data_IF_803457612882
#
_entry.id   IF_803457612882
#
_cell.length_a   1.000
_cell.length_b   1.000
_cell.length_c   1.000
_cell.angle_alpha   90.00
_cell.angle_beta   90.00
_cell.angle_gamma   90.00
#
_symmetry.space_group_name_H-M   'P 1'
#
loop_
_entity.id
_entity.type
_entity.pdbx_description
1 polymer ?
#
# COMPACT_ATOMS: atom_id res chain seq x y z
N UNK A 1 -10.13 -18.26 14.73
CA UNK A 1 -9.00 -17.07 14.22
C UNK A 1 -8.30 -16.30 15.00
N UNK A 2 -8.98 -15.63 14.96
CA UNK A 2 -8.45 -14.38 16.68
C UNK A 2 -8.01 -15.16 17.34
N UNK A 3 -8.82 -15.80 18.09
CA UNK A 3 -8.56 -16.52 19.64
C UNK A 3 -7.29 -17.48 19.58
N UNK A 4 -7.04 -18.07 18.40
CA UNK A 4 -6.42 -18.86 18.33
C UNK A 4 -5.14 -18.14 18.34
N UNK A 5 -4.73 -17.40 17.58
CA UNK A 5 -3.73 -16.35 17.61
C UNK A 5 -2.64 -15.88 19.16
N UNK A 6 -4.20 -15.35 19.83
CA UNK A 6 -3.86 -15.11 21.42
C UNK A 6 -3.20 -15.74 22.00
N UNK A 7 -3.93 -17.80 21.96
CA UNK A 7 -3.15 -19.03 22.84
C UNK A 7 -2.17 -19.44 22.57
N UNK A 8 -1.64 -19.25 21.16
CA UNK A 8 -0.72 -19.76 20.34
C UNK A 8 0.04 -18.36 19.75
N UNK A 9 0.96 -18.07 20.34
CA UNK A 9 1.93 -17.42 19.65
C UNK A 9 3.02 -17.68 18.82
N UNK A 10 3.02 -17.76 17.83
CA UNK A 10 3.59 -18.19 16.66
C UNK A 10 5.01 -17.00 16.66
N UNK A 11 6.16 -18.09 16.63
CA UNK A 11 7.71 -17.51 16.61
C UNK A 11 7.37 -16.09 16.00
N UNK A 12 7.77 -15.02 16.21
CA UNK A 12 7.28 -13.70 15.52
C UNK A 12 7.62 -13.67 14.08
N UNK A 13 6.00 -13.70 13.30
CA UNK A 13 6.28 -13.19 12.06
C UNK A 13 7.15 -12.30 11.66
N UNK A 14 7.81 -12.35 10.35
CA UNK A 14 8.46 -10.64 10.23
C UNK A 14 7.38 -9.48 9.40
N UNK A 15 6.47 -10.58 9.42
CA UNK A 15 5.11 -9.49 9.70
C UNK A 15 4.51 -8.75 10.61
N UNK A 16 4.68 -9.08 11.84
CA UNK A 16 3.90 -8.22 13.18
C UNK A 16 4.58 -7.34 13.69
N UNK A 17 5.80 -7.11 12.55
CA UNK A 17 6.25 -5.30 12.97
C UNK A 17 6.35 -4.11 12.03
N UNK A 18 6.85 -3.42 12.36
CA UNK A 18 7.44 -3.07 10.93
C UNK A 18 9.06 -2.32 11.55
N UNK A 19 9.61 -2.50 9.99
CA UNK A 19 10.62 -2.43 9.75
C UNK A 19 10.78 -0.89 9.83
N UNK A 20 12.08 -0.58 10.42
CA UNK A 20 12.84 1.06 9.84
C UNK A 20 14.03 0.21 8.77
N UNK A 21 13.98 0.99 7.73
CA UNK A 21 15.13 0.46 7.55
C UNK A 21 15.85 1.50 6.08
N UNK A 22 17.16 1.97 5.53
CA UNK A 22 17.83 3.01 5.56
C UNK A 22 17.38 3.77 4.17
N UNK A 23 17.12 2.23 3.37
CA UNK A 23 16.57 2.90 1.95
C UNK A 23 15.02 2.52 1.37
N UNK A 24 14.81 3.51 0.94
CA UNK A 24 13.16 3.28 0.34
C UNK A 24 12.81 2.42 -0.18
N UNK A 25 13.54 1.60 -1.27
CA UNK A 25 13.56 0.15 -2.20
C UNK A 25 13.73 -0.98 -1.07
N UNK A 26 14.39 -1.23 -0.23
CA UNK A 26 14.61 -1.87 0.75
C UNK A 26 12.74 -1.91 1.50
N UNK A 27 12.51 -0.95 1.91
CA UNK A 27 11.04 -0.43 2.68
C UNK A 27 10.16 -1.16 1.56
N UNK A 28 10.03 -0.66 0.06
CA UNK A 28 8.85 -1.20 -0.67
C UNK A 28 9.64 -2.91 -0.73
N UNK A 29 10.35 -3.40 -0.63
CA UNK A 29 9.83 -4.71 -1.09
C UNK A 29 9.87 -5.53 0.31
N UNK A 30 10.14 -4.81 1.43
CA UNK A 30 9.66 -5.34 2.94
C UNK A 30 7.95 -5.31 2.47
N UNK A 31 7.35 -4.04 2.54
CA UNK A 31 6.02 -4.37 2.30
C UNK A 31 5.41 -4.91 0.93
N UNK A 32 6.12 -4.91 -0.31
CA UNK A 32 5.39 -5.94 -1.13
C UNK A 32 5.09 -7.80 -0.74
N UNK A 33 6.33 -8.07 0.22
CA UNK A 33 6.89 -9.32 0.53
C UNK A 33 5.26 -9.18 2.14
N UNK A 34 5.87 -8.88 2.28
CA UNK A 34 4.33 -8.45 3.70
C UNK A 34 2.66 -8.39 3.35
N UNK A 35 2.63 -7.16 2.07
CA UNK A 35 1.25 -8.00 1.54
C UNK A 35 1.10 -8.95 0.63
N UNK A 36 2.29 -9.59 -0.02
CA UNK A 36 1.53 -10.70 -0.61
C UNK A 36 1.80 -12.01 0.31
N UNK A 37 2.19 -11.88 1.44
CA UNK A 37 1.57 -12.79 2.45
C UNK A 37 0.45 -12.85 3.33
N UNK A 38 -0.33 -11.85 3.06
CA UNK A 38 -1.77 -11.59 3.55
C UNK A 38 -2.96 -12.90 2.79
N UNK A 39 -3.61 -13.08 3.93
CA UNK A 39 -4.51 -14.45 3.31
C UNK A 39 -5.25 -13.51 2.29
N UNK A 40 -5.63 -14.48 1.20
CA UNK A 40 -6.68 -14.39 0.78
C UNK A 40 -8.07 -14.29 1.19
N UNK A 41 -8.52 -13.09 0.78
CA UNK A 41 -10.34 -13.00 1.54
C UNK A 41 -10.90 -13.94 1.31
N UNK A 42 -12.17 -14.12 2.40
CA UNK A 42 -13.14 -15.11 2.29
C UNK A 42 -13.81 -15.08 0.46
N UNK A 43 -13.81 -14.26 -0.46
CA UNK A 43 -13.88 -14.74 -1.83
C UNK A 43 -12.55 -14.98 -2.42
N UNK A 44 -11.83 -15.07 -2.05
CA UNK A 44 -10.70 -15.31 -3.34
C UNK A 44 -9.56 -14.50 -3.89
N UNK A 45 -10.67 -13.13 -3.46
CA UNK A 45 -10.10 -11.98 -4.49
C UNK A 45 -8.59 -11.70 -4.34
N UNK A 46 -7.88 -11.84 -5.72
CA UNK A 46 -6.63 -11.08 -6.24
C UNK A 46 -6.79 -9.92 -5.59
N UNK A 47 -4.98 -9.70 -5.38
CA UNK A 47 -4.30 -8.76 -4.52
C UNK A 47 -4.80 -7.80 -6.18
N UNK A 48 -4.94 -6.04 -5.40
CA UNK A 48 -5.61 -5.05 -6.15
C UNK A 48 -3.93 -4.39 -6.61
N UNK A 49 -4.28 -4.38 -7.65
CA UNK A 49 -2.72 -3.69 -8.29
C UNK A 49 -3.30 -2.51 -9.12
N UNK A 50 -2.75 -1.32 -9.00
CA UNK A 50 -2.84 -0.03 -8.98
C UNK A 50 -1.40 0.47 -9.99
N UNK A 51 -1.73 0.88 -10.83
CA UNK A 51 0.01 1.81 -11.34
C UNK A 51 -0.45 2.95 -11.97
N UNK A 52 0.42 3.80 -11.40
CA UNK A 52 0.39 5.33 -11.67
C UNK A 52 0.32 5.48 -13.13
N UNK A 53 -0.29 6.97 -13.68
CA UNK A 53 -0.35 7.11 -14.50
C UNK A 53 -0.03 8.89 -14.59
N UNK A 54 1.94 9.38 -15.15
CA UNK A 54 2.06 10.05 -15.29
C UNK A 54 1.68 11.59 -16.16
N UNK A 55 1.33 12.55 -16.26
CA UNK A 55 1.19 13.26 -16.99
C UNK A 55 1.86 14.39 -16.94
N UNK A 56 2.88 14.89 -18.17
CA UNK A 56 3.76 16.04 -18.00
C UNK A 56 3.33 16.81 -19.30
N UNK A 57 3.23 18.32 -18.68
CA UNK A 57 2.73 19.22 -19.44
C UNK A 57 1.13 19.00 -20.32
N UNK A 58 0.81 18.34 -19.68
CA UNK A 58 -0.87 17.33 -20.09
C UNK A 58 -0.63 16.54 -21.15
N UNK A 59 0.53 15.61 -21.10
CA UNK A 59 0.45 14.33 -21.92
C UNK A 59 0.82 13.41 -21.26
N UNK A 60 0.65 12.24 -21.25
CA UNK A 60 0.53 10.72 -20.73
C UNK A 60 1.79 10.62 -20.79
N UNK A 61 2.93 10.09 -20.11
CA UNK A 61 4.01 10.09 -20.33
C UNK A 61 4.40 8.37 -20.06
N UNK A 62 5.63 7.82 -20.80
CA UNK A 62 6.13 6.46 -20.44
C UNK A 62 6.88 6.31 -19.37
N UNK A 63 5.89 4.91 -18.62
CA UNK A 63 6.76 4.99 -17.32
C UNK A 63 8.28 4.16 -17.18
N UNK A 64 8.39 3.94 -18.97
CA UNK A 64 9.70 2.70 -19.06
C UNK A 64 10.94 4.04 -19.34
N UNK A 65 10.70 5.87 -19.71
CA UNK A 65 11.45 6.61 -19.80
C UNK A 65 11.89 7.07 -18.46
N UNK A 66 13.26 6.77 -18.67
CA UNK A 66 13.92 6.92 -17.28
C UNK A 66 15.00 8.49 -17.20
N UNK A 67 14.45 9.14 -18.13
CA UNK A 67 15.03 10.55 -18.01
C UNK A 67 14.60 11.55 -17.16
N UNK A 68 13.35 11.29 -16.67
CA UNK A 68 12.51 12.49 -15.81
C UNK A 68 12.54 12.29 -14.32
N UNK A 69 13.74 13.25 -13.27
CA UNK A 69 13.85 13.11 -12.21
C UNK A 69 12.50 13.11 -11.25
N UNK A 70 11.51 13.56 -11.85
CA UNK A 70 10.17 13.90 -10.97
C UNK A 70 9.85 12.51 -9.59
N UNK A 71 9.66 11.55 -10.36
CA UNK A 71 9.22 10.19 -9.47
C UNK A 71 10.39 9.73 -8.54
N UNK A 72 11.27 10.50 -9.02
CA UNK A 72 12.49 10.53 -7.35
C UNK A 72 11.86 11.49 -6.31
N UNK A 73 11.27 12.44 -6.12
CA UNK A 73 10.91 13.87 -6.23
C UNK A 73 9.43 13.35 -4.87
N UNK A 74 8.91 12.62 -5.53
CA UNK A 74 7.50 12.36 -4.43
C UNK A 74 7.72 11.25 -3.66
N UNK A 75 6.83 10.85 -3.21
CA UNK A 75 6.53 9.81 -1.87
C UNK A 75 5.59 8.66 -2.42
N UNK A 76 5.13 9.37 -4.01
CA UNK A 76 4.06 8.45 -4.22
C UNK A 76 4.50 7.02 -4.91
N UNK A 77 3.69 5.84 -4.48
CA UNK A 77 4.71 4.81 -5.62
C UNK A 77 4.27 4.63 -7.06
N UNK A 78 4.94 4.19 -8.19
CA UNK A 78 4.41 3.95 -9.38
C UNK A 78 3.38 2.79 -9.27
N UNK A 79 3.57 2.19 -8.52
CA UNK A 79 2.85 0.75 -8.38
C UNK A 79 2.33 0.56 -7.44
N UNK A 80 0.60 -0.02 -6.94
CA UNK A 80 0.47 -0.06 -5.56
C UNK A 80 -0.06 -1.51 -5.35
N UNK A 81 0.37 -2.43 -4.49
CA UNK A 81 -0.38 -4.30 -4.99
C UNK A 81 -1.32 -3.48 -2.93
N UNK A 82 -2.62 -3.92 -3.26
CA UNK A 82 -3.61 -3.68 -2.10
C UNK A 82 -4.04 -5.17 -2.08
N UNK A 83 -5.06 -5.42 -0.49
CA UNK A 83 -5.19 -6.24 -0.31
C UNK A 83 -6.11 -5.94 1.02
N UNK A 84 -7.01 -6.51 1.27
CA UNK A 84 -7.78 -6.33 2.72
C UNK A 84 -6.47 -7.50 4.03
N UNK A 85 -6.68 -6.12 5.27
CA UNK A 85 -5.34 -6.48 6.49
C UNK A 85 -4.01 -5.57 5.71
N UNK A 86 -4.12 -5.30 4.51
CA UNK A 86 -2.74 -4.71 4.43
C UNK A 86 -2.50 -3.37 5.50
N UNK A 87 -1.34 -3.08 5.76
CA UNK A 87 -1.03 -1.83 7.06
C UNK A 87 -0.85 -0.76 5.55
N UNK A 88 -1.50 0.46 5.97
CA UNK A 88 -1.10 1.60 4.80
C UNK A 88 -0.91 2.77 5.62
N UNK A 89 -0.36 3.93 4.85
CA UNK A 89 0.15 4.97 5.10
C UNK A 89 -0.42 5.90 4.35
N UNK A 90 -1.33 7.03 4.98
CA UNK A 90 -1.96 8.32 3.82
C UNK A 90 -0.98 8.99 3.67
N UNK A 91 -0.06 9.76 2.01
CA UNK A 91 0.44 10.40 2.00
C UNK A 91 -0.08 12.01 1.58
N UNK A 92 -0.99 12.19 1.61
CA UNK A 92 -1.76 13.31 1.32
C UNK A 92 -2.38 14.15 2.76
N UNK A 93 -2.98 15.22 2.58
CA UNK A 93 -3.38 16.08 3.23
C UNK A 93 -5.02 16.42 2.89
N UNK A 94 -5.30 16.11 1.79
CA UNK A 94 -6.73 16.64 1.05
C UNK A 94 -7.82 16.32 2.28
N UNK A 95 -7.94 14.80 3.31
CA UNK A 95 -8.67 14.46 4.26
C UNK A 95 -8.66 15.34 5.45
N UNK A 96 -7.54 16.25 5.77
CA UNK A 96 -6.98 17.12 7.48
C UNK A 96 -8.38 17.20 7.93
N UNK A 97 -9.35 18.12 7.72
CA UNK A 97 -10.42 18.40 8.41
C UNK A 97 -11.05 17.22 8.70
N UNK A 98 -11.03 15.87 8.71
CA UNK A 98 -11.42 14.61 8.84
C UNK A 98 -10.35 13.98 9.66
N UNK A 99 -9.50 14.34 9.98
CA UNK A 99 -8.54 13.78 10.68
C UNK A 99 -7.45 13.17 10.26
N UNK A 100 -7.27 12.93 8.82
CA UNK A 100 -6.32 12.34 8.05
C UNK A 100 -5.21 13.25 7.21
N UNK A 101 -4.08 13.07 7.95
CA UNK A 101 -3.08 14.04 7.10
C UNK A 101 -1.77 13.03 7.04
N UNK A 102 -0.79 13.71 6.01
CA UNK A 102 0.62 12.33 5.34
C UNK A 102 0.94 12.15 6.72
N UNK A 103 0.96 10.86 6.58
CA UNK A 103 1.44 9.88 7.72
C UNK A 103 0.55 9.06 8.63
N UNK A 104 -0.60 9.25 8.45
CA UNK A 104 -1.64 8.68 9.21
C UNK A 104 -2.02 6.98 8.35
N UNK A 105 -1.70 6.36 9.68
CA UNK A 105 -1.70 4.57 9.61
C UNK A 105 -3.29 4.27 9.79
N UNK A 106 -3.37 3.11 8.85
CA UNK A 106 -4.39 2.47 9.09
C UNK A 106 -4.74 0.97 8.34
N UNK A 107 -5.52 0.02 8.48
CA UNK A 107 -5.57 -1.24 8.00
C UNK A 107 -6.80 -1.21 6.51
N UNK A 108 -6.81 -1.70 5.68
CA UNK A 108 -7.08 -1.72 4.55
C UNK A 108 -8.01 -2.83 5.40
N UNK A 109 -9.57 -2.83 5.09
CA UNK A 109 -10.63 -3.32 5.52
C UNK A 109 -11.18 -4.16 4.35
N UNK A 110 -11.84 -3.27 3.23
CA UNK A 110 -12.67 -3.39 2.13
C UNK A 110 -11.69 -2.87 0.93
N UNK A 111 -11.99 -3.73 -0.42
CA UNK A 111 -11.25 -2.81 -1.52
C UNK A 111 -12.44 -2.68 -2.51
N UNK A 112 -12.87 -1.51 -2.68
CA UNK A 112 -14.82 -1.48 -3.34
C UNK A 112 -14.13 -0.76 -4.98
N UNK A 113 -14.76 -1.22 -6.02
CA UNK A 113 -14.69 -0.39 -7.13
C UNK A 113 -16.20 0.72 -7.51
N UNK A 114 -15.45 1.69 -7.09
CA UNK A 114 -16.37 2.95 -7.16
C UNK A 114 -17.59 3.37 -7.56
N UNK A 115 -17.44 2.61 -8.62
CA UNK A 115 -19.32 2.32 -9.91
C UNK A 115 -19.42 1.37 -8.89
N UNK A 116 -19.58 0.82 -8.25
CA UNK A 116 -20.10 -0.06 -7.53
C UNK A 116 -20.75 0.22 -6.05
N UNK A 117 -20.32 1.48 -5.67
CA UNK A 117 -20.71 2.25 -4.57
C UNK A 117 -22.96 3.09 -4.89
N UNK A 118 -23.30 2.41 -4.47
CA UNK A 118 -24.56 3.44 -4.69
C UNK A 118 -25.38 4.45 -4.01
#
# INVERSE_FOLDING_TARGET
MIEEKVRNPSPRSTTDTTHIVGFRAMADEINKLACSSLPLGPEGLDPTVSIAIDHINGQEYDPYDNNHTFRNQTNLPSTLILQQGARVMYLDNLLFEHGLCNGSIGVVTDIIDENTIK
#
